data_IF_065650063080
#
_entry.id   IF_065650063080
#
_cell.length_a   1.000
_cell.length_b   1.000
_cell.length_c   1.000
_cell.angle_alpha   90.00
_cell.angle_beta   90.00
_cell.angle_gamma   90.00
#
_symmetry.space_group_name_H-M   'P 1'
#
loop_
_entity.id
_entity.type
_entity.pdbx_description
1 polymer ?
#
# COMPACT_ATOMS: atom_id res chain seq x y z
N UNK A 1 -14.97 -1.46 -13.10
CA UNK A 1 -15.49 -1.20 -14.67
C UNK A 1 -14.86 0.39 -15.30
N UNK A 2 -15.22 1.24 -14.56
CA UNK A 2 -14.44 2.88 -14.91
C UNK A 2 -13.84 3.05 -15.99
N UNK A 3 -12.34 2.68 -15.50
CA UNK A 3 -11.50 2.86 -16.84
C UNK A 3 -12.25 2.23 -17.95
N UNK A 4 -12.32 1.03 -18.60
CA UNK A 4 -13.40 0.14 -19.22
C UNK A 4 -14.43 1.09 -19.66
N UNK A 5 -15.13 1.66 -19.17
CA UNK A 5 -17.00 2.26 -19.76
C UNK A 5 -16.08 3.49 -19.69
N UNK A 6 -15.33 4.49 -19.55
CA UNK A 6 -15.06 5.83 -19.73
C UNK A 6 -14.22 6.09 -20.61
N UNK A 7 -13.14 5.71 -20.81
CA UNK A 7 -11.51 5.58 -20.93
C UNK A 7 -10.63 6.47 -20.28
N UNK A 8 -11.30 6.40 -19.19
CA UNK A 8 -10.37 7.59 -18.16
C UNK A 8 -9.72 6.96 -16.93
N UNK A 9 -8.18 7.10 -16.82
CA UNK A 9 -7.13 6.26 -16.26
C UNK A 9 -6.77 7.50 -15.52
N UNK A 10 -6.67 8.62 -15.27
CA UNK A 10 -6.09 9.55 -14.86
C UNK A 10 -6.00 9.79 -13.81
N UNK A 11 -6.66 8.80 -12.66
CA UNK A 11 -7.19 8.92 -11.58
C UNK A 11 -5.73 7.95 -10.78
N UNK A 12 -4.91 7.34 -11.74
CA UNK A 12 -4.22 6.15 -11.26
C UNK A 12 -2.69 7.36 -11.27
N UNK A 13 -2.93 8.40 -11.89
CA UNK A 13 -1.51 8.74 -12.24
C UNK A 13 -1.26 9.89 -10.61
N UNK A 14 -2.14 10.11 -10.03
CA UNK A 14 -2.38 10.63 -8.58
C UNK A 14 -1.48 9.64 -7.20
N UNK A 15 -1.66 10.43 -6.33
CA UNK A 15 -0.69 9.49 -4.76
C UNK A 15 -1.99 8.79 -4.44
N UNK A 16 -1.86 7.35 -4.21
CA UNK A 16 -2.85 6.56 -3.29
C UNK A 16 -2.29 6.06 -2.17
N UNK A 17 -3.52 5.85 -1.62
CA UNK A 17 -3.42 5.22 -0.35
C UNK A 17 -3.16 3.66 -0.18
N UNK A 18 -2.63 2.99 0.35
CA UNK A 18 -2.77 1.60 -0.05
C UNK A 18 -2.70 1.04 1.44
N UNK A 19 -3.83 0.78 1.85
CA UNK A 19 -3.84 0.04 3.68
C UNK A 19 -3.72 -1.56 3.18
N UNK A 20 -2.54 -1.76 4.00
CA UNK A 20 -2.31 -3.31 4.24
C UNK A 20 -1.56 -3.75 5.59
N UNK A 21 -1.80 -5.14 6.14
CA UNK A 21 -0.48 -5.53 6.70
C UNK A 21 0.72 -5.41 6.40
N UNK A 22 1.61 -5.62 7.47
CA UNK A 22 2.78 -5.18 7.37
C UNK A 22 3.88 -6.18 6.44
N UNK A 23 4.66 -5.58 5.70
CA UNK A 23 5.29 -6.74 4.51
C UNK A 23 6.54 -7.19 4.90
N UNK A 24 6.76 -7.49 6.14
CA UNK A 24 8.26 -8.07 6.61
C UNK A 24 7.76 -9.72 6.62
N UNK A 25 8.48 -10.54 6.06
CA UNK A 25 8.75 -11.76 5.99
C UNK A 25 9.58 -12.44 6.96
N UNK A 26 9.28 -13.50 7.45
CA UNK A 26 10.16 -14.20 8.50
C UNK A 26 10.47 -15.62 7.22
N UNK A 27 11.64 -15.78 7.41
CA UNK A 27 12.77 -17.17 6.79
C UNK A 27 12.27 -18.39 8.18
N UNK A 28 11.62 -19.30 7.52
CA UNK A 28 11.23 -20.67 7.82
C UNK A 28 11.75 -21.57 7.15
N UNK A 29 12.97 -22.19 7.56
CA UNK A 29 13.58 -23.10 6.49
C UNK A 29 14.05 -23.17 5.04
N UNK A 30 13.91 -22.06 4.56
CA UNK A 30 13.72 -21.35 2.89
C UNK A 30 12.41 -20.97 2.97
N UNK A 31 11.30 -21.32 3.00
CA UNK A 31 9.89 -20.65 3.38
C UNK A 31 9.62 -19.73 4.35
N UNK A 32 9.43 -18.21 3.05
CA UNK A 32 9.05 -16.98 3.28
C UNK A 32 7.72 -16.93 4.18
N UNK A 33 7.26 -16.70 5.29
CA UNK A 33 6.16 -16.84 6.17
C UNK A 33 5.86 -15.14 6.00
N UNK A 34 4.47 -14.93 6.26
CA UNK A 34 4.02 -13.51 6.80
C UNK A 34 2.46 -13.55 6.66
N UNK A 35 1.75 -12.22 7.01
CA UNK A 35 0.50 -11.44 6.42
C UNK A 35 0.64 -12.03 4.65
N UNK A 36 -0.37 -12.72 4.06
CA UNK A 36 -1.09 -12.37 3.20
C UNK A 36 -0.47 -11.17 2.25
N UNK A 37 -1.47 -10.16 2.59
CA UNK A 37 -1.00 -8.53 2.11
C UNK A 37 0.30 -8.40 1.99
N UNK A 38 0.95 -8.72 2.78
CA UNK A 38 2.20 -8.44 3.13
C UNK A 38 3.02 -9.57 2.02
N UNK A 39 3.38 -10.47 1.88
CA UNK A 39 3.53 -11.27 0.73
C UNK A 39 2.68 -10.96 -0.42
N UNK A 40 1.66 -10.24 -0.76
CA UNK A 40 1.24 -9.78 -1.91
C UNK A 40 2.05 -8.17 -2.44
N UNK A 41 2.32 -7.46 -1.49
CA UNK A 41 2.92 -6.60 -1.76
C UNK A 41 4.44 -6.87 -2.46
N UNK A 42 5.43 -7.68 -2.30
CA UNK A 42 6.41 -8.14 -2.73
C UNK A 42 6.34 -8.65 -4.35
N UNK A 43 4.96 -8.39 -4.82
CA UNK A 43 4.55 -9.18 -6.19
C UNK A 43 4.23 -7.91 -6.90
N UNK A 44 4.05 -6.68 -6.45
CA UNK A 44 3.28 -5.33 -7.15
C UNK A 44 4.29 -5.33 -7.94
N UNK A 45 3.87 -5.04 -9.17
CA UNK A 45 5.46 -3.77 -10.07
C UNK A 45 5.49 -2.68 -9.87
N UNK A 46 6.81 -2.77 -9.58
CA UNK A 46 7.47 -1.30 -8.94
C UNK A 46 6.84 -0.14 -9.64
N UNK A 47 6.73 -0.44 -10.98
CA UNK A 47 5.90 0.69 -11.75
C UNK A 47 4.11 1.31 -10.86
N UNK A 48 3.38 0.57 -10.25
CA UNK A 48 2.78 0.69 -9.85
C UNK A 48 3.19 1.57 -8.18
N UNK A 49 4.01 1.11 -7.69
CA UNK A 49 4.23 1.36 -6.24
C UNK A 49 4.85 3.10 -6.58
N UNK A 50 5.14 3.49 -7.58
CA UNK A 50 6.04 5.12 -7.77
C UNK A 50 5.01 5.82 -6.85
N UNK A 51 4.01 5.90 -7.15
CA UNK A 51 2.55 6.61 -6.30
C UNK A 51 2.01 6.55 -5.56
N UNK A 52 2.52 5.17 -4.86
CA UNK A 52 1.87 4.33 -3.70
C UNK A 52 2.72 4.84 -1.75
N UNK A 53 1.58 5.40 -1.23
CA UNK A 53 1.82 6.02 0.46
C UNK A 53 0.73 4.69 1.06
N UNK A 54 1.65 3.90 2.84
CA UNK A 54 2.59 4.89 2.73
C UNK A 54 3.58 4.58 2.79
N UNK A 55 5.44 5.07 3.22
CA UNK A 55 6.38 4.57 3.17
C UNK A 55 6.55 2.98 3.73
N UNK A 56 7.85 2.38 3.59
CA UNK A 56 8.13 1.49 4.35
C UNK A 56 8.40 1.14 5.43
N UNK A 57 8.63 2.29 5.83
CA UNK A 57 9.19 2.08 7.58
C UNK A 57 7.32 2.35 8.36
N UNK A 58 6.53 3.47 7.46
CA UNK A 58 5.31 3.40 8.25
C UNK A 58 4.40 2.05 7.96
N UNK A 59 4.74 1.34 7.07
CA UNK A 59 4.03 0.09 5.89
C UNK A 59 4.45 -0.92 7.12
N UNK A 60 5.53 -0.95 8.16
CA UNK A 60 5.87 -1.92 8.96
C UNK A 60 5.37 -2.12 10.19
N UNK A 61 4.90 -1.05 10.84
CA UNK A 61 4.23 -0.46 12.15
C UNK A 61 3.03 -1.91 11.94
N UNK A 62 3.81 -2.25 13.38
CA UNK A 62 2.47 -3.34 14.01
C UNK A 62 1.04 -3.14 14.71
N UNK A 63 1.48 -2.16 15.47
CA UNK A 63 0.30 -1.53 16.15
C UNK A 63 -0.93 -0.63 15.04
N UNK A 64 -2.35 -1.10 14.63
CA UNK A 64 -2.63 -0.27 13.97
C UNK A 64 -3.16 0.74 14.02
N UNK A 65 -3.58 1.50 15.39
CA UNK A 65 -3.54 2.80 15.88
C UNK A 65 -2.59 3.49 15.23
N UNK A 66 -1.30 3.28 15.58
CA UNK A 66 -0.24 3.89 15.39
C UNK A 66 0.52 3.93 13.97
N UNK A 67 -0.17 2.90 13.21
CA UNK A 67 0.16 2.80 12.27
C UNK A 67 -0.80 4.12 11.17
N UNK A 68 -2.42 3.70 11.38
CA UNK A 68 -2.98 4.80 10.94
C UNK A 68 -2.92 6.50 11.29
N UNK A 69 -2.27 6.71 12.31
CA UNK A 69 -1.45 8.06 12.71
C UNK A 69 -0.88 8.32 11.56
N UNK A 70 0.12 7.07 11.69
CA UNK A 70 1.63 8.14 10.88
C UNK A 70 1.03 7.77 9.63
N UNK A 71 0.20 7.09 8.80
CA UNK A 71 -0.54 7.18 7.47
C UNK A 71 -0.94 8.51 7.17
N UNK A 72 -1.43 9.22 8.32
CA UNK A 72 -2.25 10.56 8.30
C UNK A 72 -1.17 11.45 8.24
N UNK A 73 0.01 11.43 9.16
CA UNK A 73 1.31 12.50 8.59
C UNK A 73 0.92 12.34 7.49
N UNK A 74 1.76 11.18 6.52
CA UNK A 74 3.06 11.09 5.57
C UNK A 74 1.69 11.51 4.35
N UNK A 75 -0.13 11.61 4.24
CA UNK A 75 -0.62 12.14 3.73
C UNK A 75 -1.36 12.95 3.40
N UNK A 76 -1.97 13.72 5.15
CA UNK A 76 -2.70 14.67 4.95
C UNK A 76 -2.31 15.40 3.98
N UNK A 77 -0.79 16.23 3.76
CA UNK A 77 -0.55 17.26 3.00
C UNK A 77 -0.58 17.09 1.16
N UNK A 78 -0.68 15.56 1.19
CA UNK A 78 -0.78 14.89 -0.27
C UNK A 78 -1.87 15.36 -1.03
N UNK A 79 -2.27 15.37 -2.18
CA UNK A 79 -3.05 15.32 -3.16
C UNK A 79 -3.04 13.98 -3.77
N UNK A 80 -3.84 13.41 -2.79
CA UNK A 80 -4.51 12.09 -2.70
C UNK A 80 -5.57 11.57 -3.78
N UNK A 81 -5.67 10.63 -4.67
CA UNK A 81 -6.35 10.52 -5.77
C UNK A 81 -7.36 8.99 -5.28
N UNK A 82 -7.08 8.53 -4.65
CA UNK A 82 -7.46 7.06 -4.62
C UNK A 82 -6.48 6.41 -2.76
N UNK A 83 -7.94 5.74 -2.19
CA UNK A 83 -7.61 4.94 -1.19
C UNK A 83 -7.93 3.42 -1.45
N UNK A 84 -7.30 2.66 -1.04
CA UNK A 84 -7.10 1.03 -1.27
C UNK A 84 -6.29 0.75 -0.28
N UNK A 85 -6.97 -0.89 -0.21
CA UNK A 85 -6.45 -1.97 1.08
C UNK A 85 -7.09 -2.96 1.05
N UNK A 86 -6.14 -3.90 1.58
CA UNK A 86 -6.38 -5.60 2.14
C UNK A 86 -6.51 -5.42 3.19
N UNK A 87 -7.11 -4.86 4.39
CA UNK A 87 -7.46 -5.43 5.63
C UNK A 87 -7.16 -6.39 6.27
#
# INVERSE_FOLDING_TARGET
FYIAETGDASFVDGKMIFLQGSPILKDLKGVQLGRLSGIVAHYVPKYLQKNRLPSWETNCIEDWETKVDAIVEETVNEDMSVISGIP
#
